data_IF_623191581099
#
_entry.id   IF_623191581099
#
_cell.length_a   1.000
_cell.length_b   1.000
_cell.length_c   1.000
_cell.angle_alpha   90.00
_cell.angle_beta   90.00
_cell.angle_gamma   90.00
#
_symmetry.space_group_name_H-M   'P 1'
#
loop_
_entity.id
_entity.type
_entity.pdbx_description
1 polymer ?
#
# COMPACT_ATOMS: atom_id res chain seq x y z
N UNK A 1 -16.14 14.29 4.94
CA UNK A 1 -17.96 13.97 5.00
C UNK A 1 -17.30 12.74 5.29
N UNK A 2 -18.09 11.97 6.64
CA UNK A 2 -18.12 11.06 6.64
C UNK A 2 -19.58 10.20 5.96
N UNK A 3 -19.20 8.46 5.60
CA UNK A 3 -19.82 7.42 4.99
C UNK A 3 -20.15 6.53 6.12
N UNK A 4 -21.30 6.21 6.25
CA UNK A 4 -21.66 4.86 6.63
C UNK A 4 -21.42 3.41 5.47
N UNK A 5 -20.37 2.44 5.83
CA UNK A 5 -20.77 1.64 4.88
C UNK A 5 -21.29 0.51 5.48
N UNK A 6 -22.36 -0.46 4.83
CA UNK A 6 -23.18 -1.32 5.68
C UNK A 6 -22.21 -2.73 4.89
N UNK A 7 -21.89 -3.23 4.93
CA UNK A 7 -21.82 -4.86 4.69
C UNK A 7 -22.32 -6.01 5.38
N UNK A 8 -22.15 -7.26 4.58
CA UNK A 8 -22.51 -8.45 4.94
C UNK A 8 -21.37 -9.25 4.35
N UNK A 9 -22.12 -10.59 5.45
CA UNK A 9 -20.79 -11.85 5.35
C UNK A 9 -19.90 -12.08 5.99
N UNK A 10 -18.95 -13.23 5.48
CA UNK A 10 -17.73 -13.50 6.26
C UNK A 10 -16.89 -13.87 5.12
N UNK A 11 -15.71 -14.14 5.27
CA UNK A 11 -14.60 -14.65 3.76
C UNK A 11 -15.26 -14.08 2.73
N UNK A 12 -14.98 -15.19 2.32
CA UNK A 12 -16.08 -15.11 0.80
C UNK A 12 -17.24 -14.83 0.41
N UNK A 13 -17.71 -14.66 1.25
CA UNK A 13 -19.31 -13.96 0.90
C UNK A 13 -19.45 -12.34 1.63
N UNK A 14 -18.25 -11.92 1.98
CA UNK A 14 -18.57 -10.64 2.58
C UNK A 14 -18.61 -9.12 1.35
N UNK A 15 -19.42 -8.72 1.48
CA UNK A 15 -19.94 -7.55 0.08
C UNK A 15 -20.00 -6.55 0.95
N UNK A 16 -20.51 -5.34 0.42
CA UNK A 16 -20.68 -4.03 0.67
C UNK A 16 -22.57 -4.04 0.04
N UNK A 17 -23.26 -3.84 0.64
CA UNK A 17 -24.60 -4.04 0.81
C UNK A 17 -25.19 -2.29 0.27
N UNK A 18 -24.53 -1.29 0.91
CA UNK A 18 -24.88 0.36 0.72
C UNK A 18 -24.06 1.27 1.57
N UNK A 19 -24.61 1.88 0.90
CA UNK A 19 -23.72 3.57 1.47
C UNK A 19 -24.50 4.73 1.56
N UNK A 20 -24.08 5.10 3.11
CA UNK A 20 -25.61 5.99 3.32
C UNK A 20 -24.58 6.85 3.87
N UNK A 21 -24.74 8.33 3.92
CA UNK A 21 -24.29 9.55 4.51
C UNK A 21 -24.77 9.90 5.73
N UNK A 22 -25.83 9.53 6.29
CA UNK A 22 -26.43 9.48 7.61
C UNK A 22 -26.53 8.37 8.31
N UNK A 23 -25.67 8.32 10.13
CA UNK A 23 -26.02 7.30 10.68
C UNK A 23 -27.29 6.49 10.63
N UNK A 24 -28.31 7.31 10.80
CA UNK A 24 -29.72 6.88 11.07
C UNK A 24 -30.23 6.10 9.84
N UNK A 25 -29.81 6.27 8.32
CA UNK A 25 -30.48 5.62 7.71
C UNK A 25 -29.26 4.01 7.68
N UNK A 26 -27.98 4.21 7.83
CA UNK A 26 -27.36 3.18 8.16
C UNK A 26 -28.03 1.97 9.26
N UNK A 27 -27.97 2.63 10.21
CA UNK A 27 -28.62 1.88 11.31
C UNK A 27 -29.95 1.22 10.84
N UNK A 28 -30.61 1.76 10.18
CA UNK A 28 -32.41 1.10 9.99
C UNK A 28 -32.15 0.16 8.70
N UNK A 29 -31.23 -0.03 8.21
CA UNK A 29 -31.09 -0.75 7.03
C UNK A 29 -30.38 -1.98 7.53
N UNK A 30 -29.64 -1.44 8.29
CA UNK A 30 -29.08 -2.69 8.85
C UNK A 30 -29.90 -3.74 9.89
N UNK A 31 -31.18 -3.01 10.68
CA UNK A 31 -31.86 -3.89 11.30
C UNK A 31 -32.93 -4.36 10.11
N UNK A 32 -33.12 -3.75 8.69
CA UNK A 32 -33.74 -4.55 8.21
C UNK A 32 -33.08 -5.75 7.80
N UNK A 33 -32.09 -5.82 6.95
CA UNK A 33 -31.01 -6.59 6.64
C UNK A 33 -31.18 -8.04 7.39
N UNK A 34 -30.73 -7.54 8.39
CA UNK A 34 -30.15 -7.91 9.83
C UNK A 34 -31.75 -9.89 10.18
N UNK A 35 -32.86 -8.74 9.31
CA UNK A 35 -33.80 -9.89 9.90
C UNK A 35 -34.13 -10.46 8.82
N UNK A 36 -33.34 -10.96 7.92
CA UNK A 36 -33.44 -11.44 6.65
C UNK A 36 -31.88 -12.33 6.00
N UNK A 37 -30.48 -12.06 7.15
CA UNK A 37 -29.73 -13.01 7.02
C UNK A 37 -29.72 -13.62 8.43
N UNK A 38 -29.99 -14.88 7.67
CA UNK A 38 -30.11 -15.97 8.70
C UNK A 38 -28.60 -16.27 9.68
N UNK A 39 -27.81 -15.83 9.04
CA UNK A 39 -26.60 -15.89 9.84
C UNK A 39 -25.35 -14.86 10.33
N UNK A 40 -26.20 -13.80 10.44
CA UNK A 40 -25.35 -12.29 10.94
C UNK A 40 -24.78 -11.94 10.20
N UNK A 41 -23.45 -11.30 10.74
CA UNK A 41 -22.16 -10.50 10.09
C UNK A 41 -22.68 -9.52 9.39
N UNK A 42 -23.88 -8.73 9.77
CA UNK A 42 -24.38 -7.44 9.25
C UNK A 42 -23.22 -6.56 9.94
N UNK A 43 -22.77 -5.45 9.44
CA UNK A 43 -22.29 -4.70 9.97
C UNK A 43 -21.95 -3.28 9.35
N UNK A 44 -21.73 -2.04 9.96
CA UNK A 44 -21.59 -0.94 9.67
C UNK A 44 -20.65 -0.35 9.56
N UNK A 45 -19.35 0.04 9.18
CA UNK A 45 -18.10 0.85 8.65
C UNK A 45 -18.08 2.10 8.77
N UNK A 46 -17.54 2.82 9.44
CA UNK A 46 -17.33 4.36 9.31
C UNK A 46 -16.08 4.78 8.58
N UNK A 47 -16.21 5.55 7.27
CA UNK A 47 -15.38 5.97 6.58
C UNK A 47 -14.79 7.73 6.50
N UNK A 48 -14.16 8.14 6.71
CA UNK A 48 -14.03 9.39 6.01
C UNK A 48 -14.10 9.99 4.59
N UNK A 49 -14.62 10.05 3.75
CA UNK A 49 -14.57 10.21 2.27
C UNK A 49 -13.68 11.80 2.34
N UNK A 50 -13.27 11.86 1.28
CA UNK A 50 -12.38 12.68 1.30
C UNK A 50 -11.63 13.69 2.03
N UNK A 51 -10.97 12.01 2.87
CA UNK A 51 -9.71 12.26 4.05
C UNK A 51 -8.70 13.18 3.34
N UNK A 52 -8.56 15.07 3.99
CA UNK A 52 -7.41 15.55 3.62
C UNK A 52 -6.34 15.04 3.46
N UNK A 53 -5.41 14.05 4.43
CA UNK A 53 -4.67 13.50 4.51
C UNK A 53 -3.97 12.84 2.98
N UNK A 54 -5.53 12.12 2.65
CA UNK A 54 -5.27 10.74 1.81
C UNK A 54 -5.36 12.01 0.29
N UNK A 55 -6.01 13.32 -0.02
CA UNK A 55 -5.70 14.13 -0.86
C UNK A 55 -4.82 14.41 -0.99
N UNK A 56 -3.94 14.54 -0.76
CA UNK A 56 -2.53 14.72 -0.34
C UNK A 56 -1.16 13.84 -1.06
N UNK A 57 -2.08 12.60 -1.90
CA UNK A 57 -1.28 11.50 -2.49
C UNK A 57 -1.44 12.24 -3.90
N UNK A 58 -0.13 11.45 -4.68
CA UNK A 58 0.34 11.67 -6.16
C UNK A 58 0.64 10.17 -6.46
N UNK A 59 0.06 10.63 -7.91
CA UNK A 59 0.56 9.46 -8.72
C UNK A 59 2.12 9.18 -9.23
N UNK A 60 2.69 8.23 -9.00
CA UNK A 60 4.11 8.23 -9.07
C UNK A 60 4.47 6.91 -10.00
N UNK A 61 5.24 6.81 -11.28
CA UNK A 61 5.95 5.86 -11.69
C UNK A 61 7.06 5.92 -10.61
N UNK A 62 6.95 4.28 -10.36
CA UNK A 62 8.18 4.01 -9.30
C UNK A 62 8.78 2.94 -10.26
N UNK A 63 10.40 3.02 -10.39
CA UNK A 63 11.36 2.69 -10.62
C UNK A 63 12.09 1.67 -9.68
N UNK A 64 12.18 0.43 -10.32
CA UNK A 64 13.07 -0.48 -8.88
C UNK A 64 14.51 -1.17 -9.75
N UNK A 65 15.11 -1.33 -8.49
CA UNK A 65 16.56 -1.97 -8.72
C UNK A 65 17.09 -2.96 -7.76
N UNK A 66 17.42 -3.66 -7.64
CA UNK A 66 17.70 -4.45 -6.60
C UNK A 66 19.13 -4.91 -6.95
N UNK A 67 20.12 -5.62 -5.48
CA UNK A 67 20.69 -6.32 -5.98
C UNK A 67 20.77 -7.90 -5.25
N UNK A 68 20.47 -9.25 -5.48
CA UNK A 68 20.20 -9.88 -5.25
C UNK A 68 20.99 -10.30 -3.97
N UNK A 69 20.10 -11.24 -2.90
CA UNK A 69 21.07 -12.02 -1.89
C UNK A 69 22.39 -12.65 -2.32
N UNK A 70 23.96 -12.42 -1.72
CA UNK A 70 24.61 -13.05 -1.93
C UNK A 70 25.46 -12.09 -3.27
N UNK A 71 24.78 -11.72 -4.09
CA UNK A 71 25.45 -11.07 -4.76
C UNK A 71 25.93 -9.45 -5.18
N UNK A 72 26.17 -9.02 -6.40
CA UNK A 72 27.21 -7.62 -6.61
C UNK A 72 25.94 -6.93 -7.58
N UNK A 73 25.70 -7.62 -8.22
CA UNK A 73 25.24 -7.29 -9.57
C UNK A 73 23.68 -6.50 -9.16
N UNK A 74 23.93 -4.79 -10.19
CA UNK A 74 22.68 -4.35 -9.63
C UNK A 74 21.82 -5.13 -11.57
N UNK A 75 20.64 -5.05 -10.25
CA UNK A 75 18.96 -5.44 -11.36
C UNK A 75 17.80 -4.36 -11.62
N UNK A 76 17.31 -4.13 -13.00
CA UNK A 76 16.91 -3.42 -12.61
C UNK A 76 14.93 -4.14 -13.16
N UNK A 77 14.40 -3.60 -12.06
CA UNK A 77 13.26 -4.80 -11.81
C UNK A 77 11.89 -4.23 -12.82
N UNK A 78 12.03 -3.47 -13.07
CA UNK A 78 10.78 -2.38 -13.99
C UNK A 78 10.38 -1.33 -13.21
N UNK A 79 8.94 -0.87 -13.42
CA UNK A 79 8.64 0.06 -13.09
C UNK A 79 6.79 -0.38 -13.20
N UNK A 80 6.32 0.54 -11.68
CA UNK A 80 5.34 0.53 -11.57
C UNK A 80 4.75 1.85 -11.49
N UNK A 81 3.36 1.94 -11.20
CA UNK A 81 2.58 2.93 -10.66
C UNK A 81 1.75 3.15 -9.23
N UNK A 82 2.73 3.65 -8.63
CA UNK A 82 1.64 3.95 -7.41
C UNK A 82 1.27 5.17 -6.39
N UNK A 83 0.42 5.10 -5.61
CA UNK A 83 0.13 6.47 -4.56
C UNK A 83 1.02 6.48 -3.85
N UNK A 84 1.63 7.84 -3.64
CA UNK A 84 2.86 8.40 -2.32
C UNK A 84 2.25 9.66 -2.17
N UNK A 85 2.79 9.93 -0.87
CA UNK A 85 2.34 11.24 -0.36
C UNK A 85 3.28 12.48 -1.11
N UNK A 86 2.82 13.38 -1.41
CA UNK A 86 3.35 14.28 -2.20
C UNK A 86 5.14 14.87 -1.90
N UNK A 87 5.02 14.75 -0.43
CA UNK A 87 6.85 14.31 -0.06
C UNK A 87 7.53 13.50 -0.11
N UNK A 88 7.06 12.32 -0.19
CA UNK A 88 7.43 10.85 -0.53
C UNK A 88 8.87 10.60 -0.68
N UNK A 89 9.80 10.46 0.07
CA UNK A 89 11.24 10.03 -0.62
C UNK A 89 11.13 8.82 -1.58
N UNK A 90 12.61 8.36 -2.35
CA UNK A 90 12.59 7.32 -2.56
C UNK A 90 13.27 6.49 -1.35
N UNK A 91 12.79 5.09 -1.76
CA UNK A 91 13.27 4.08 -0.77
C UNK A 91 14.26 3.27 -0.65
N UNK A 92 14.86 3.42 -0.32
CA UNK A 92 16.32 2.13 0.03
C UNK A 92 15.62 1.55 1.07
N UNK A 93 15.80 0.27 0.94
CA UNK A 93 16.23 -0.84 1.88
C UNK A 93 17.04 -1.86 1.57
N UNK A 94 17.79 -2.39 2.88
CA UNK A 94 19.11 -2.89 2.87
C UNK A 94 19.36 -3.83 4.33
N UNK A 95 19.29 -5.09 3.82
CA UNK A 95 18.99 -6.33 4.70
C UNK A 95 19.62 -7.44 4.09
N UNK A 96 20.80 -7.44 4.43
CA UNK A 96 22.41 -8.50 4.16
C UNK A 96 22.06 -10.02 4.71
N UNK A 97 21.45 -10.30 5.25
CA UNK A 97 20.62 -11.35 5.65
C UNK A 97 19.02 -11.74 4.92
N UNK A 98 19.01 -11.17 3.93
CA UNK A 98 17.37 -11.25 3.05
C UNK A 98 17.73 -12.25 2.39
N UNK A 99 16.53 -12.72 2.20
CA UNK A 99 16.33 -14.36 1.50
C UNK A 99 16.96 -14.26 -0.03
N UNK A 100 16.31 -12.73 -0.56
CA UNK A 100 15.99 -12.45 -1.76
C UNK A 100 16.73 -11.08 -2.38
N UNK A 101 16.71 -10.29 -1.93
CA UNK A 101 17.53 -9.36 -1.92
C UNK A 101 18.64 -8.32 -1.01
N UNK A 102 19.26 -8.39 -1.10
CA UNK A 102 20.78 -7.64 -0.14
C UNK A 102 20.27 -6.03 -0.56
N UNK A 103 19.94 -5.35 -1.07
CA UNK A 103 19.58 -4.23 -1.13
C UNK A 103 18.41 -3.88 -2.85
N UNK A 104 17.18 -3.38 -1.99
CA UNK A 104 15.74 -2.98 -2.96
C UNK A 104 15.63 -1.52 -2.69
N UNK A 105 15.59 -0.81 -3.81
CA UNK A 105 15.18 0.27 -4.31
C UNK A 105 14.15 0.66 -4.99
N UNK A 106 13.04 1.72 -4.27
CA UNK A 106 11.89 2.16 -5.51
C UNK A 106 12.74 4.02 -5.70
N UNK A 107 12.90 4.09 -6.61
CA UNK A 107 13.02 5.60 -7.03
C UNK A 107 11.64 5.91 -7.24
N UNK A 108 11.76 7.38 -7.52
CA UNK A 108 10.30 8.15 -8.27
C UNK A 108 10.75 8.98 -8.62
N UNK A 109 11.92 9.44 -9.55
CA UNK A 109 12.57 10.19 -10.42
C UNK A 109 13.13 9.08 -11.80
N UNK A 110 13.80 8.09 -11.94
CA UNK A 110 14.10 7.13 -13.03
C UNK A 110 14.71 5.52 -12.84
N UNK A 111 15.06 5.25 -13.73
CA UNK A 111 15.27 3.59 -13.45
C UNK A 111 17.37 4.05 -13.82
N UNK A 112 17.70 5.11 -14.01
CA UNK A 112 19.07 5.51 -13.56
C UNK A 112 19.24 5.83 -12.47
N UNK A 113 18.27 6.65 -11.83
CA UNK A 113 18.74 7.28 -10.52
C UNK A 113 17.91 6.13 -9.33
N UNK A 114 17.19 5.17 -9.84
CA UNK A 114 17.34 3.34 -9.03
C UNK A 114 18.53 2.89 -8.75
N UNK A 115 19.29 2.67 -10.20
CA UNK A 115 20.43 1.62 -10.21
C UNK A 115 21.37 2.93 -9.57
N UNK A 116 21.49 3.89 -9.41
CA UNK A 116 22.47 4.55 -8.58
C UNK A 116 21.86 4.56 -6.89
N UNK A 117 20.76 4.90 -6.57
CA UNK A 117 20.58 4.59 -5.47
C UNK A 117 21.37 3.23 -4.83
N UNK A 118 20.99 2.02 -5.44
CA UNK A 118 21.30 0.40 -5.32
C UNK A 118 22.76 0.49 -5.54
N UNK A 119 23.55 1.10 -6.34
CA UNK A 119 25.07 1.35 -6.45
C UNK A 119 25.35 1.65 -5.41
N UNK A 120 24.84 2.96 -4.42
CA UNK A 120 25.74 3.77 -3.52
C UNK A 120 25.62 2.96 -2.35
N UNK A 121 24.33 2.04 -2.07
CA UNK A 121 23.78 1.42 -0.99
C UNK A 121 25.04 0.11 -1.04
N UNK A 122 25.23 -0.79 -2.07
CA UNK A 122 25.75 -1.44 -2.12
C UNK A 122 27.63 -0.74 -1.62
N UNK A 123 28.05 0.14 -2.18
CA UNK A 123 29.42 0.38 -1.95
C UNK A 123 29.69 0.32 -0.41
N UNK A 124 28.08 1.32 0.09
CA UNK A 124 27.82 1.50 2.24
C UNK A 124 27.84 0.18 2.85
N UNK A 125 27.79 -0.62 1.96
CA UNK A 125 27.47 -2.29 2.98
C UNK A 125 28.73 -2.66 3.31
N UNK A 126 30.27 -2.22 1.63
CA UNK A 126 31.54 -2.63 1.14
C UNK A 126 32.16 -2.24 2.61
N UNK A 127 31.89 -1.25 2.77
CA UNK A 127 32.87 -0.49 3.66
C UNK A 127 32.36 -0.72 5.18
N UNK A 128 31.35 -1.22 5.65
CA UNK A 128 31.16 -1.59 6.98
C UNK A 128 31.45 -2.66 6.98
N UNK A 129 31.58 -3.43 5.65
CA UNK A 129 31.91 -5.03 6.34
C UNK A 129 34.05 -4.95 6.28
N UNK A 130 34.49 -5.60 7.39
CA UNK A 130 36.02 -5.36 7.28
C UNK A 130 36.32 -6.68 6.72
#
# INVERSE_FOLDING_TARGET
>A
VKIYIVTSGVYSDYGIEAVFTEWEYADQYVLELDKTTPYGGVEVEEWDADDPEKRNLVGVNVYMAAVPAGGERIVGKGKITKMVPKNARCNVIVDDNALYWRVWVESYVSREHAKKLAAEALQKLRREQP
#
